data_IF_615910345883
#
_entry.id   IF_615910345883
#
_cell.length_a   1.000
_cell.length_b   1.000
_cell.length_c   1.000
_cell.angle_alpha   90.00
_cell.angle_beta   90.00
_cell.angle_gamma   90.00
#
_symmetry.space_group_name_H-M   'P 1'
#
loop_
_entity.id
_entity.type
_entity.pdbx_description
1 polymer ?
#
# COMPACT_ATOMS: atom_id res chain seq x y z
N UNK A 1 -8.05 -0.64 -4.75
CA UNK A 1 -7.09 -0.38 -3.11
C UNK A 1 -7.77 -1.36 -2.30
N UNK A 2 -7.26 -2.18 -1.46
CA UNK A 2 -7.55 -2.94 -0.10
C UNK A 2 -7.12 -2.27 0.74
N UNK A 3 -7.22 -1.84 1.63
CA UNK A 3 -6.98 -1.33 3.46
C UNK A 3 -7.34 -1.98 4.56
N UNK A 4 -6.63 -2.61 5.12
CA UNK A 4 -7.28 -3.56 6.60
C UNK A 4 -8.37 -4.43 6.24
N UNK A 5 -8.33 -5.15 5.51
CA UNK A 5 -9.66 -6.02 5.17
C UNK A 5 -10.59 -4.89 4.44
N UNK A 6 -10.72 -3.61 3.88
CA UNK A 6 -11.35 -3.14 3.16
C UNK A 6 -11.50 -2.84 2.14
N UNK A 7 -11.95 -2.88 1.02
CA UNK A 7 -12.27 -3.03 -0.21
C UNK A 7 -13.01 -1.62 -1.20
N UNK A 8 -11.76 -0.69 -1.08
CA UNK A 8 -12.20 0.42 -2.03
C UNK A 8 -11.83 0.18 -3.60
N UNK A 9 -12.65 0.77 -4.54
CA UNK A 9 -12.94 0.90 -5.81
C UNK A 9 -12.96 2.52 -5.93
N UNK A 10 -12.08 2.58 -7.13
CA UNK A 10 -12.04 3.93 -7.76
C UNK A 10 -11.48 5.15 -6.99
N UNK A 11 -10.97 5.89 -8.05
CA UNK A 11 -9.77 7.11 -7.52
C UNK A 11 -10.87 7.96 -6.22
N UNK A 12 -11.58 8.23 -6.45
CA UNK A 12 -13.06 9.38 -5.24
C UNK A 12 -12.74 8.99 -4.04
N UNK A 13 -13.07 7.17 -3.89
CA UNK A 13 -13.28 7.03 -2.87
C UNK A 13 -12.00 6.41 -2.23
N UNK A 14 -11.13 6.06 -2.81
CA UNK A 14 -9.69 5.84 -2.26
C UNK A 14 -9.20 6.87 -1.88
N UNK A 15 -9.26 8.00 -2.13
CA UNK A 15 -8.72 8.88 -1.71
C UNK A 15 -9.76 9.77 -0.44
N UNK A 16 -10.76 9.52 -0.47
CA UNK A 16 -11.71 9.69 0.56
C UNK A 16 -11.00 8.60 1.50
N UNK A 17 -11.22 7.32 1.49
CA UNK A 17 -10.13 6.69 2.36
C UNK A 17 -8.53 7.35 3.07
N UNK A 18 -7.98 7.53 1.85
CA UNK A 18 -6.76 8.31 2.88
C UNK A 18 -6.79 9.33 3.16
N UNK A 19 -7.87 10.40 3.26
CA UNK A 19 -7.97 11.44 3.92
C UNK A 19 -8.90 11.48 5.12
N UNK A 20 -9.17 10.07 5.50
CA UNK A 20 -9.79 10.01 6.64
C UNK A 20 -9.17 9.38 7.77
N UNK A 21 -7.63 8.90 7.13
CA UNK A 21 -6.39 8.52 8.09
C UNK A 21 -6.49 9.66 9.29
N UNK A 22 -6.62 9.50 10.42
CA UNK A 22 -6.58 10.64 11.80
C UNK A 22 -5.08 10.85 12.29
N UNK A 23 -4.26 10.07 11.68
CA UNK A 23 -2.64 11.29 11.89
C UNK A 23 -2.39 12.24 11.28
N UNK A 24 -1.32 12.83 11.43
CA UNK A 24 -0.65 13.73 10.65
C UNK A 24 0.27 14.07 10.87
N UNK A 25 1.20 12.73 10.78
CA UNK A 25 2.56 12.14 10.01
C UNK A 25 2.67 10.74 10.21
N UNK A 26 2.99 10.59 8.60
CA UNK A 26 3.99 9.70 8.52
C UNK A 26 4.35 8.81 7.95
N UNK A 27 5.70 8.61 8.85
CA UNK A 27 6.82 7.95 8.23
C UNK A 27 7.34 6.53 7.46
N UNK A 28 7.45 6.13 6.74
CA UNK A 28 7.66 4.66 5.92
C UNK A 28 9.28 4.65 5.47
N UNK A 29 9.33 3.47 6.46
CA UNK A 29 10.74 3.13 6.71
C UNK A 29 11.12 1.75 5.82
N UNK A 30 11.32 1.56 4.24
CA UNK A 30 11.56 0.47 3.47
C UNK A 30 12.17 -0.33 3.96
N UNK A 31 12.06 -1.63 4.22
CA UNK A 31 12.82 -2.91 4.10
C UNK A 31 13.53 -3.50 3.16
N UNK A 32 12.42 -4.03 2.11
CA UNK A 32 12.34 -4.49 1.17
C UNK A 32 11.51 -4.47 -0.44
N UNK A 33 12.01 -4.36 -1.16
CA UNK A 33 11.10 -4.45 -2.75
C UNK A 33 11.12 -5.38 -3.25
N UNK A 34 10.59 -6.20 -4.00
CA UNK A 34 10.50 -6.96 -4.77
C UNK A 34 9.40 -6.69 -6.08
N UNK A 35 10.05 -7.09 -7.33
CA UNK A 35 9.65 -6.57 -8.44
C UNK A 35 9.68 -7.50 -9.60
N UNK A 36 8.21 -8.02 -10.58
CA UNK A 36 8.29 -9.19 -11.12
C UNK A 36 7.72 -8.43 -12.34
N UNK A 37 7.64 -8.65 -13.63
CA UNK A 37 6.88 -8.46 -14.85
C UNK A 37 5.46 -9.02 -15.22
N UNK A 38 4.81 -8.67 -15.21
CA UNK A 38 3.61 -9.48 -15.96
C UNK A 38 3.76 -9.57 -17.20
N UNK A 39 2.63 -10.25 -17.18
CA UNK A 39 2.17 -11.28 -19.21
C UNK A 39 1.77 -9.86 -19.74
N UNK A 40 0.78 -9.21 -18.97
CA UNK A 40 -0.16 -8.08 -19.69
C UNK A 40 1.21 -6.86 -19.80
N UNK A 41 2.64 -6.75 -19.51
CA UNK A 41 3.44 -5.56 -20.15
C UNK A 41 3.37 -4.67 -18.13
N UNK A 42 2.26 -5.28 -16.93
CA UNK A 42 2.33 -4.79 -15.68
C UNK A 42 3.34 -5.33 -15.12
N UNK A 43 2.93 -4.34 -13.94
CA UNK A 43 4.46 -4.91 -12.72
C UNK A 43 3.90 -4.89 -11.37
N UNK A 44 3.81 -6.72 -11.08
CA UNK A 44 3.80 -6.58 -9.96
C UNK A 44 4.97 -6.10 -8.74
N UNK A 45 4.45 -5.66 -7.47
CA UNK A 45 5.53 -4.71 -6.29
C UNK A 45 5.08 -5.27 -5.68
N UNK A 46 6.08 -6.14 -4.87
CA UNK A 46 5.62 -5.81 -3.22
C UNK A 46 7.25 -5.35 -1.92
N UNK A 47 6.19 -4.73 -1.15
CA UNK A 47 6.96 -3.94 -0.35
C UNK A 47 6.73 -4.65 1.58
N UNK A 48 7.59 -4.80 1.97
CA UNK A 48 7.99 -5.12 3.42
C UNK A 48 8.50 -3.73 4.16
N UNK A 49 8.12 -3.03 4.71
CA UNK A 49 8.60 -1.84 5.49
C UNK A 49 8.17 -1.88 7.10
N UNK A 50 8.34 -1.19 7.66
CA UNK A 50 8.13 -0.45 9.08
C UNK A 50 7.07 1.09 8.93
N UNK A 51 6.32 1.20 9.33
CA UNK A 51 5.64 2.87 9.36
C UNK A 51 5.47 3.18 10.80
N UNK A 52 5.88 4.80 11.06
CA UNK A 52 5.43 5.25 12.30
C UNK A 52 4.47 6.43 12.11
N UNK A 53 2.90 6.22 12.54
CA UNK A 53 2.22 7.61 12.56
C UNK A 53 2.50 8.00 13.82
N UNK A 54 2.33 9.46 14.06
CA UNK A 54 2.51 10.44 14.67
C UNK A 54 3.64 10.02 16.04
N UNK A 55 3.75 9.91 17.00
CA UNK A 55 4.12 9.14 18.27
C UNK A 55 4.22 8.04 18.37
N UNK A 56 3.11 7.24 17.77
CA UNK A 56 3.25 5.74 17.92
C UNK A 56 4.65 4.56 17.51
N UNK A 57 4.28 3.67 18.08
CA UNK A 57 5.13 2.57 18.17
C UNK A 57 5.53 2.57 16.71
N UNK A 58 6.68 1.79 15.48
CA UNK A 58 6.71 1.99 14.46
C UNK A 58 5.84 0.20 14.31
N UNK A 59 5.09 0.22 13.33
CA UNK A 59 4.24 -1.20 12.64
C UNK A 59 5.03 -1.68 11.47
N UNK A 60 5.16 -2.95 11.65
CA UNK A 60 5.54 -3.54 10.53
C UNK A 60 4.07 -3.80 9.66
N UNK A 61 4.28 -3.24 8.17
CA UNK A 61 3.51 -3.43 7.04
C UNK A 61 4.32 -4.21 5.73
N UNK A 62 3.29 -4.82 5.28
CA UNK A 62 3.04 -5.39 3.32
C UNK A 62 2.34 -4.17 2.78
N UNK A 63 2.87 -4.05 1.65
CA UNK A 63 1.92 -3.80 0.41
C UNK A 63 2.34 -4.16 -0.62
N UNK A 64 1.25 -4.36 -1.31
CA UNK A 64 1.40 -4.87 -2.76
C UNK A 64 0.83 -3.87 -3.48
N UNK A 65 1.33 -3.80 -5.07
CA UNK A 65 0.93 -2.64 -6.01
C UNK A 65 0.95 -3.29 -7.17
N UNK A 66 0.08 -3.15 -8.28
CA UNK A 66 -0.02 -3.84 -9.70
C UNK A 66 0.23 -2.63 -10.23
N UNK A 67 1.57 -2.04 -11.08
CA UNK A 67 1.59 -1.05 -11.78
C UNK A 67 0.81 -1.31 -13.50
N UNK A 68 0.56 -0.63 -14.09
CA UNK A 68 0.05 -0.48 -15.62
C UNK A 68 0.26 0.56 -16.28
N UNK A 69 0.88 0.44 -17.76
CA UNK A 69 1.24 1.35 -18.49
C UNK A 69 0.18 2.00 -19.04
N UNK A 70 0.57 3.93 -18.68
CA UNK A 70 -0.44 4.90 -19.40
C UNK A 70 0.53 5.89 -20.13
N UNK A 71 0.70 5.61 -21.17
CA UNK A 71 1.38 6.41 -22.53
C UNK A 71 2.94 5.86 -21.53
N UNK A 72 3.68 7.06 -21.73
CA UNK A 72 4.85 6.92 -21.13
C UNK A 72 4.81 7.46 -19.71
N UNK A 73 3.51 6.71 -18.70
CA UNK A 73 3.69 6.66 -17.32
C UNK A 73 3.27 5.86 -17.09
N UNK A 74 2.85 5.42 -15.44
CA UNK A 74 2.35 4.42 -14.87
C UNK A 74 1.28 4.96 -13.80
N UNK A 75 -0.01 3.77 -13.72
CA UNK A 75 -0.89 4.23 -12.83
C UNK A 75 -0.54 2.70 -11.96
N UNK A 76 -1.15 2.89 -10.52
CA UNK A 76 -1.69 1.65 -9.60
C UNK A 76 -2.69 1.34 -9.92
N UNK A 77 -3.11 0.04 -10.75
CA UNK A 77 -4.20 -0.40 -10.80
C UNK A 77 -4.79 -1.33 -9.49
N UNK A 78 -4.25 -1.88 -8.61
CA UNK A 78 -4.13 -2.45 -7.71
C UNK A 78 -3.15 -2.14 -6.28
N UNK A 79 -3.82 -1.94 -5.29
CA UNK A 79 -3.29 -1.79 -3.60
C UNK A 79 -3.57 -2.57 -3.11
N UNK A 80 -3.06 -3.09 -1.94
CA UNK A 80 -3.24 -3.98 -0.89
C UNK A 80 -2.05 -3.60 0.23
N UNK A 81 -2.66 -3.23 1.35
CA UNK A 81 -1.88 -2.63 2.76
C UNK A 81 -2.73 -3.33 3.32
N UNK A 82 -1.55 -4.03 4.43
CA UNK A 82 -1.99 -4.37 5.27
C UNK A 82 -0.54 -4.39 6.65
N UNK A 83 -1.11 -4.10 7.65
CA UNK A 83 -0.55 -4.33 8.94
C UNK A 83 0.09 -5.83 9.48
N UNK A 84 1.33 -6.01 10.06
CA UNK A 84 1.96 -7.13 9.96
C UNK A 84 1.35 -7.51 11.54
N UNK A 85 0.32 -7.52 12.16
CA UNK A 85 -0.23 -7.84 13.09
C UNK A 85 -0.58 -9.21 13.54
N UNK A 86 -0.27 -9.67 14.60
CA UNK A 86 -0.82 -11.65 15.09
C UNK A 86 -1.85 -11.10 15.66
N UNK A 87 -2.90 -11.50 15.77
CA UNK A 87 -4.06 -11.96 16.88
C UNK A 87 -3.20 -13.01 18.12
N UNK A 88 -2.66 -12.39 19.01
CA UNK A 88 -2.33 -12.75 20.01
C UNK A 88 -3.26 -13.35 20.52
N UNK A 89 -3.98 -14.84 20.70
CA UNK A 89 -5.38 -15.17 21.53
C UNK A 89 -4.74 -15.17 23.07
#
# INVERSE_FOLDING_TARGET
MTFEDQQIFGRTKIMEKIQSLTFQKIVHSITAIDTQPMLDGGILICVLGQLKTDDDHPHTFHQIFVLKSLGDSFYVEHDIFRLSLHHIG
#
